data_IF_473402718485
#
_entry.id   IF_473402718485
#
_cell.length_a   1.000
_cell.length_b   1.000
_cell.length_c   1.000
_cell.angle_alpha   90.00
_cell.angle_beta   90.00
_cell.angle_gamma   90.00
#
_symmetry.space_group_name_H-M   'P 1'
#
loop_
_entity.id
_entity.type
_entity.pdbx_description
1 polymer ?
#
# COMPACT_ATOMS: atom_id res chain seq x y z
N UNK A 1 -59.16 -37.00 -14.80
CA UNK A 1 -58.67 -37.04 -16.20
C UNK A 1 -57.32 -36.19 -15.64
N UNK A 2 -56.23 -36.04 -15.56
CA UNK A 2 -55.00 -35.41 -15.61
C UNK A 2 -53.96 -35.53 -17.01
N UNK A 3 -53.95 -34.20 -17.00
CA UNK A 3 -53.01 -33.88 -18.15
C UNK A 3 -51.53 -33.80 -17.68
N UNK A 4 -50.82 -35.03 -17.70
CA UNK A 4 -49.25 -34.64 -17.62
C UNK A 4 -48.83 -34.17 -18.85
N UNK A 5 -47.93 -32.58 -19.11
CA UNK A 5 -47.38 -32.38 -20.24
C UNK A 5 -45.99 -32.93 -20.67
N UNK A 6 -46.13 -33.61 -21.85
CA UNK A 6 -44.83 -34.48 -22.38
C UNK A 6 -43.86 -33.63 -22.37
N UNK A 7 -42.24 -32.96 -22.18
CA UNK A 7 -41.57 -32.31 -22.16
C UNK A 7 -40.63 -33.03 -23.49
N UNK A 8 -41.09 -31.80 -24.71
CA UNK A 8 -40.50 -32.14 -25.37
C UNK A 8 -38.64 -32.32 -25.47
N UNK A 9 -38.33 -33.41 -26.16
CA UNK A 9 -36.59 -33.65 -26.02
C UNK A 9 -35.67 -32.25 -26.66
N UNK A 10 -36.33 -31.18 -27.61
CA UNK A 10 -35.59 -29.54 -27.55
C UNK A 10 -35.59 -29.21 -26.54
N UNK A 11 -36.52 -28.88 -25.77
CA UNK A 11 -36.71 -28.27 -24.20
C UNK A 11 -35.34 -28.53 -23.51
N UNK A 12 -34.98 -29.93 -23.34
CA UNK A 12 -34.14 -30.54 -21.97
C UNK A 12 -33.07 -29.85 -22.58
N UNK A 13 -32.60 -29.91 -24.24
CA UNK A 13 -31.25 -29.25 -24.58
C UNK A 13 -31.11 -28.35 -24.61
N UNK A 14 -32.04 -26.99 -24.62
CA UNK A 14 -32.17 -25.86 -24.72
C UNK A 14 -31.94 -25.18 -22.76
N UNK A 15 -32.45 -25.90 -22.12
CA UNK A 15 -32.05 -26.03 -20.69
C UNK A 15 -30.76 -25.66 -20.02
N UNK A 16 -30.36 -27.00 -20.83
CA UNK A 16 -28.75 -27.45 -20.13
C UNK A 16 -27.81 -26.69 -20.89
N UNK A 17 -27.87 -26.11 -22.48
CA UNK A 17 -26.94 -24.88 -22.54
C UNK A 17 -26.93 -23.29 -21.92
N UNK A 18 -28.35 -23.12 -21.17
CA UNK A 18 -28.81 -21.84 -20.52
C UNK A 18 -27.69 -21.93 -19.15
N UNK A 19 -27.77 -23.14 -18.53
CA UNK A 19 -27.12 -23.64 -17.36
C UNK A 19 -25.60 -23.05 -17.38
N UNK A 20 -24.83 -23.50 -18.68
CA UNK A 20 -23.42 -23.73 -19.13
C UNK A 20 -22.90 -22.34 -19.05
N UNK A 21 -23.48 -21.04 -19.80
CA UNK A 21 -23.44 -19.98 -19.94
C UNK A 21 -22.80 -18.90 -18.67
N UNK A 22 -23.47 -19.42 -17.66
CA UNK A 22 -23.08 -18.56 -16.15
C UNK A 22 -21.72 -18.70 -15.48
N UNK A 23 -21.31 -20.12 -16.43
CA UNK A 23 -19.97 -20.30 -15.58
C UNK A 23 -18.83 -19.82 -16.61
N UNK A 24 -19.05 -19.15 -17.61
CA UNK A 24 -17.87 -18.41 -18.10
C UNK A 24 -17.98 -16.87 -17.79
N UNK A 25 -18.15 -16.98 -17.09
CA UNK A 25 -18.41 -15.03 -16.65
C UNK A 25 -16.89 -14.88 -15.48
N UNK A 26 -15.78 -14.14 -16.59
CA UNK A 26 -14.71 -14.06 -16.25
C UNK A 26 -14.93 -13.38 -14.85
N UNK A 27 -14.06 -14.29 -13.65
CA UNK A 27 -14.22 -13.64 -12.32
C UNK A 27 -14.29 -11.93 -12.00
N UNK A 28 -15.35 -11.94 -11.45
CA UNK A 28 -16.39 -11.23 -10.38
C UNK A 28 -14.97 -10.72 -9.49
N UNK A 29 -13.77 -11.09 -9.42
CA UNK A 29 -12.60 -10.54 -8.87
C UNK A 29 -11.99 -9.24 -9.36
N UNK A 30 -12.58 -8.46 -10.64
CA UNK A 30 -11.90 -7.48 -11.29
C UNK A 30 -12.45 -6.69 -10.51
N UNK A 31 -13.75 -6.54 -9.54
CA UNK A 31 -14.32 -5.92 -9.17
C UNK A 31 -14.26 -5.84 -7.64
N UNK A 32 -13.36 -6.76 -7.34
CA UNK A 32 -12.95 -6.28 -5.67
C UNK A 32 -11.82 -5.13 -5.70
N UNK A 33 -12.60 -4.17 -5.12
CA UNK A 33 -11.69 -2.79 -4.79
C UNK A 33 -10.44 -3.37 -3.77
N UNK A 34 -9.44 -3.42 -4.74
CA UNK A 34 -8.08 -3.78 -3.37
C UNK A 34 -8.29 -3.32 -2.34
N UNK A 35 -8.15 -3.69 -0.91
CA UNK A 35 -7.93 -2.72 0.28
C UNK A 35 -7.50 -1.95 0.16
N UNK A 36 -7.95 -1.05 0.44
CA UNK A 36 -6.48 0.26 0.85
C UNK A 36 -4.79 -0.29 1.43
N UNK A 37 -4.40 -0.39 0.94
CA UNK A 37 -2.78 -0.63 0.81
C UNK A 37 -2.05 0.61 1.35
N UNK A 38 -1.81 -0.10 2.82
CA UNK A 38 -0.19 1.01 3.47
C UNK A 38 0.82 1.07 2.54
N UNK A 39 1.23 0.38 1.03
CA UNK A 39 2.17 1.13 0.29
C UNK A 39 1.83 1.94 -0.70
N UNK A 40 0.81 1.66 -1.04
CA UNK A 40 0.44 2.63 -2.20
C UNK A 40 0.27 4.21 -0.84
N UNK A 41 -0.40 4.52 0.35
CA UNK A 41 -0.14 5.27 1.30
C UNK A 41 1.13 5.45 1.63
N UNK A 42 1.83 5.00 1.30
CA UNK A 42 3.15 5.11 1.93
C UNK A 42 4.36 6.24 0.63
N UNK A 43 3.67 5.69 -0.54
CA UNK A 43 4.15 6.31 -1.89
C UNK A 43 3.26 7.75 -1.82
N UNK A 44 2.16 7.43 -1.49
CA UNK A 44 1.72 9.14 -1.48
C UNK A 44 2.12 10.09 -0.32
N UNK A 45 2.48 9.48 0.31
CA UNK A 45 3.43 10.44 1.99
C UNK A 45 4.46 10.65 1.48
N UNK A 46 5.46 9.30 1.95
CA UNK A 46 6.95 9.48 1.55
C UNK A 46 7.02 9.68 0.35
N UNK A 47 6.76 10.04 -0.95
CA UNK A 47 7.24 9.83 -2.19
C UNK A 47 7.23 8.56 -2.66
N UNK A 48 7.65 8.79 -4.07
CA UNK A 48 7.82 7.62 -4.84
C UNK A 48 8.99 6.36 -4.85
N UNK A 49 10.12 6.38 -3.97
CA UNK A 49 10.76 5.91 -3.52
C UNK A 49 10.39 4.65 -2.39
N UNK A 50 8.99 5.11 -1.62
CA UNK A 50 8.56 4.31 -0.41
C UNK A 50 8.14 3.00 -1.04
N UNK A 51 8.48 2.48 -1.83
CA UNK A 51 7.93 1.11 -3.05
C UNK A 51 8.38 0.14 -2.72
N UNK A 52 9.67 -0.53 -1.09
CA UNK A 52 10.25 -1.76 -0.67
C UNK A 52 8.97 -2.20 0.07
N UNK A 53 8.62 -3.56 -0.73
CA UNK A 53 7.37 -4.15 0.46
C UNK A 53 8.01 -4.51 1.43
N UNK A 54 8.89 -5.08 1.64
CA UNK A 54 9.45 -5.68 2.96
C UNK A 54 9.17 -4.75 4.34
N UNK A 55 10.48 -3.95 3.43
CA UNK A 55 9.89 -2.34 4.58
C UNK A 55 8.64 -2.01 4.86
N UNK A 56 7.69 -1.90 3.91
CA UNK A 56 6.38 -1.34 3.86
C UNK A 56 5.85 -2.22 4.78
N UNK A 57 5.57 -3.58 4.82
CA UNK A 57 5.12 -4.43 5.54
C UNK A 57 5.56 -4.30 7.38
N UNK A 58 6.93 -4.37 7.29
CA UNK A 58 7.20 -3.96 8.61
C UNK A 58 6.84 -3.16 8.89
N UNK A 59 7.21 -2.08 8.62
CA UNK A 59 6.46 -0.68 9.18
C UNK A 59 5.13 -0.57 9.46
N UNK A 60 4.24 -1.75 8.86
CA UNK A 60 2.64 -1.37 9.18
C UNK A 60 2.14 -2.04 10.10
N UNK A 61 3.59 -3.01 10.43
CA UNK A 61 2.90 -3.99 11.55
C UNK A 61 3.92 -3.34 12.66
N UNK A 62 5.02 -2.35 12.46
CA UNK A 62 5.59 -1.92 13.67
C UNK A 62 4.74 -0.94 13.96
N UNK A 63 3.65 -0.05 13.33
CA UNK A 63 3.15 1.00 13.57
C UNK A 63 1.65 0.27 13.89
N UNK A 64 1.20 -0.57 13.50
CA UNK A 64 0.37 -1.83 14.23
C UNK A 64 0.17 -1.71 15.46
N UNK A 65 1.48 -1.69 16.52
CA UNK A 65 1.84 -1.95 17.90
C UNK A 65 1.79 -0.37 18.88
N UNK A 66 1.92 0.60 18.09
CA UNK A 66 1.74 2.02 18.57
C UNK A 66 0.03 2.36 18.97
N UNK A 67 0.22 3.58 19.87
CA UNK A 67 -1.38 4.11 19.94
C UNK A 67 -1.80 4.73 18.76
N UNK A 68 -1.39 5.12 17.79
CA UNK A 68 -1.48 5.40 16.44
C UNK A 68 -2.35 4.65 15.27
N UNK A 69 -2.15 3.20 15.72
CA UNK A 69 -2.66 2.05 14.66
C UNK A 69 -3.90 2.45 14.06
N UNK A 70 -5.31 2.69 14.95
CA UNK A 70 -6.06 3.06 14.38
C UNK A 70 -6.22 4.45 13.62
N UNK A 71 -5.33 5.43 14.23
CA UNK A 71 -5.21 6.63 12.86
C UNK A 71 -4.27 6.53 11.71
N UNK A 72 -3.31 5.66 11.87
CA UNK A 72 -2.66 5.00 10.77
C UNK A 72 -3.37 4.53 9.77
N UNK A 73 -4.77 3.52 10.31
CA UNK A 73 -5.56 2.73 9.41
C UNK A 73 -6.42 3.77 8.44
N UNK A 74 -6.58 4.86 9.15
CA UNK A 74 -7.65 6.39 8.80
C UNK A 74 -7.07 6.70 7.83
N UNK A 75 -5.17 7.26 7.92
CA UNK A 75 -4.78 7.87 6.69
C UNK A 75 -4.22 7.36 5.70
N UNK A 76 -3.79 5.50 5.92
CA UNK A 76 -4.63 4.48 4.33
C UNK A 76 -5.47 4.24 3.50
N UNK A 77 -6.78 4.86 4.27
CA UNK A 77 -8.05 4.82 3.85
C UNK A 77 -8.42 5.84 3.24
N UNK A 78 -7.86 7.45 3.76
CA UNK A 78 -7.47 8.68 3.20
C UNK A 78 -6.87 8.17 1.48
N UNK A 79 -5.94 7.68 1.82
CA UNK A 79 -4.89 7.89 0.87
C UNK A 79 -5.39 7.05 -0.41
N UNK A 80 -6.11 6.34 -0.17
CA UNK A 80 -6.92 5.75 -1.36
C UNK A 80 -7.68 6.15 -1.72
N UNK A 81 -8.38 7.77 -1.15
CA UNK A 81 -9.21 8.22 -2.12
C UNK A 81 -8.87 10.13 -2.65
N UNK A 82 -7.58 10.10 -1.97
CA UNK A 82 -7.35 11.23 -2.56
C UNK A 82 -5.51 11.34 -2.61
N UNK A 83 -4.91 12.40 -3.19
CA UNK A 83 -3.58 12.57 -3.45
C UNK A 83 -3.09 13.96 -3.61
N UNK A 84 -1.95 14.17 -3.17
CA UNK A 84 -1.54 15.63 -3.14
C UNK A 84 -2.06 16.39 -1.93
N UNK A 85 -2.44 17.58 -2.38
CA UNK A 85 -2.71 19.18 -1.40
C UNK A 85 -4.27 18.34 -1.16
N UNK A 86 -4.89 17.44 -1.91
CA UNK A 86 -6.68 17.06 -1.18
C UNK A 86 -6.16 15.79 -0.18
N UNK A 87 -5.24 15.25 0.15
CA UNK A 87 -4.67 14.23 0.64
C UNK A 87 -3.94 14.82 2.06
N UNK A 88 -3.50 15.77 1.99
CA UNK A 88 -2.84 16.56 3.34
C UNK A 88 -3.56 17.56 3.80
N UNK A 89 -4.85 18.31 2.96
CA UNK A 89 -5.99 18.70 3.61
C UNK A 89 -6.64 17.46 4.34
N UNK A 90 -7.36 16.67 3.66
CA UNK A 90 -8.41 15.77 4.22
C UNK A 90 -7.79 14.94 5.98
N UNK A 91 -6.39 14.43 6.05
CA UNK A 91 -5.61 14.64 7.07
C UNK A 91 -5.23 15.38 7.88
N UNK A 92 -5.10 16.61 7.72
CA UNK A 92 -5.50 17.84 8.82
C UNK A 92 -6.49 18.19 9.52
N UNK A 93 -7.26 18.20 8.51
CA UNK A 93 -9.19 18.61 9.33
C UNK A 93 -9.52 17.26 9.89
N UNK A 94 -8.81 15.90 9.59
CA UNK A 94 -9.59 15.19 10.85
C UNK A 94 -8.23 14.48 11.76
N UNK A 95 -7.60 15.71 12.04
CA UNK A 95 -6.61 15.62 12.85
C UNK A 95 -5.44 14.49 12.71
N UNK A 96 -5.43 13.81 11.59
CA UNK A 96 -4.40 12.95 11.25
C UNK A 96 -2.99 12.98 11.28
N UNK A 97 -2.46 14.17 11.21
CA UNK A 97 -1.15 14.84 11.16
C UNK A 97 -0.35 13.72 12.49
N UNK A 98 -0.33 13.32 13.51
CA UNK A 98 0.19 12.22 13.92
C UNK A 98 0.67 10.91 13.44
N UNK A 99 -0.30 10.73 12.47
CA UNK A 99 0.06 9.28 12.43
C UNK A 99 0.53 9.31 11.20
N UNK A 100 -0.06 10.30 10.10
CA UNK A 100 0.79 10.80 8.94
C UNK A 100 2.16 11.17 9.08
N UNK A 101 2.43 11.95 9.83
CA UNK A 101 4.06 11.75 9.98
C UNK A 101 4.92 11.03 10.65
N UNK A 102 4.33 9.65 11.57
CA UNK A 102 4.57 9.04 11.88
C UNK A 102 5.10 8.29 10.68
N UNK A 103 4.18 7.63 9.61
CA UNK A 103 4.45 6.93 8.65
C UNK A 103 5.71 7.53 7.45
N UNK A 104 5.56 8.95 7.07
CA UNK A 104 6.91 9.70 6.57
C UNK A 104 8.07 9.71 7.42
N UNK A 105 8.06 9.29 8.94
CA UNK A 105 9.26 9.20 9.55
C UNK A 105 9.42 8.24 9.55
N UNK A 106 9.10 6.70 9.52
CA UNK A 106 9.51 5.36 9.11
C UNK A 106 10.23 5.23 8.39
N UNK A 107 9.25 6.17 7.03
CA UNK A 107 10.72 5.74 5.50
C UNK A 107 11.52 5.79 5.82
N UNK A 108 11.74 7.60 5.86
CA UNK A 108 13.07 8.35 5.54
C UNK A 108 14.03 8.14 7.36
N UNK A 109 13.26 7.75 8.14
CA UNK A 109 14.41 7.39 9.12
C UNK A 109 14.72 5.75 9.19
N UNK A 110 13.84 5.33 8.31
CA UNK A 110 14.19 3.59 8.89
C UNK A 110 14.15 2.84 10.45
N UNK A 111 12.96 3.43 11.16
CA UNK A 111 12.51 3.24 12.66
C UNK A 111 11.51 3.96 13.17
N UNK A 112 10.43 2.94 13.72
CA UNK A 112 9.64 2.99 14.03
C UNK A 112 9.37 2.97 15.96
N UNK A 113 9.26 4.40 16.60
CA UNK A 113 9.76 4.56 18.07
C UNK A 113 11.02 4.14 18.30
N UNK A 114 11.27 3.34 19.48
CA UNK A 114 12.76 2.44 19.74
C UNK A 114 12.75 1.19 18.50
N UNK A 115 12.25 0.92 17.53
CA UNK A 115 12.47 -0.31 16.55
C UNK A 115 13.26 0.42 15.28
N UNK A 116 13.93 -0.66 14.79
CA UNK A 116 15.06 -0.22 14.08
C UNK A 116 14.34 -1.39 12.82
N UNK A 117 13.65 -0.88 11.84
CA UNK A 117 12.79 -1.39 10.50
C UNK A 117 13.92 -1.65 9.39
N UNK A 118 14.64 -0.96 9.16
CA UNK A 118 16.13 -0.76 8.23
C UNK A 118 17.05 0.42 8.33
N UNK A 119 18.02 0.67 8.70
CA UNK A 119 19.07 1.54 8.15
C UNK A 119 19.35 1.97 7.03
N UNK A 120 20.05 1.00 6.36
CA UNK A 120 20.43 1.24 4.78
C UNK A 120 18.90 1.96 3.81
N UNK A 121 18.19 1.45 4.10
CA UNK A 121 16.78 1.05 3.41
C UNK A 121 16.06 2.55 3.57
N UNK A 122 16.48 3.42 4.76
CA UNK A 122 15.86 4.60 4.97
C UNK A 122 16.10 5.33 3.92
N UNK A 123 14.69 6.46 3.75
CA UNK A 123 14.70 7.33 2.78
C UNK A 123 15.91 8.29 2.65
N UNK A 124 16.42 8.70 3.82
CA UNK A 124 17.45 9.62 4.14
C UNK A 124 18.36 9.75 3.08
N UNK A 125 19.26 8.63 2.89
CA UNK A 125 20.55 7.81 2.39
C UNK A 125 20.05 8.28 0.99
N UNK A 126 18.76 8.11 0.27
CA UNK A 126 18.62 8.31 -0.86
C UNK A 126 18.07 9.69 -1.07
N UNK A 127 17.75 10.99 -0.33
CA UNK A 127 17.85 12.05 -0.53
C UNK A 127 18.98 12.91 -0.24
N UNK A 128 20.17 12.33 0.53
CA UNK A 128 21.33 12.68 0.75
C UNK A 128 22.61 11.95 -0.37
N UNK A 129 22.71 11.74 -1.49
CA UNK A 129 23.48 10.87 -2.40
C UNK A 129 24.63 11.05 -2.03
N UNK A 130 25.05 12.21 -1.47
CA UNK A 130 26.50 12.57 -0.86
C UNK A 130 27.07 12.23 0.50
N UNK A 131 26.23 11.13 1.16
CA UNK A 131 26.73 10.69 2.08
C UNK A 131 26.35 9.32 2.52
N UNK A 132 27.17 8.38 3.15
CA UNK A 132 26.95 7.29 3.65
C UNK A 132 26.33 6.81 4.48
N UNK A 133 25.27 5.96 4.89
CA UNK A 133 25.24 5.03 6.33
C UNK A 133 26.41 4.76 7.41
N UNK A 134 26.47 5.34 8.17
CA UNK A 134 27.47 4.93 9.31
C UNK A 134 28.17 3.19 9.15
N UNK A 135 29.01 2.92 9.40
CA UNK A 135 29.49 1.71 9.21
C UNK A 135 29.56 0.94 7.55
N UNK A 136 28.96 1.78 6.45
CA UNK A 136 28.88 1.08 4.94
C UNK A 136 30.37 1.70 4.12
N UNK A 137 31.44 0.96 3.97
CA UNK A 137 32.15 1.40 3.32
C UNK A 137 32.30 0.51 2.37
N UNK A 138 31.99 1.51 0.68
CA UNK A 138 30.98 1.57 -0.47
C UNK A 138 31.16 3.06 -1.16
N UNK A 139 31.74 2.60 -2.44
CA UNK A 139 31.67 3.50 -3.27
C UNK A 139 33.23 4.47 -3.29
N UNK A 140 33.33 5.36 -3.97
CA UNK A 140 34.92 6.43 -3.69
C UNK A 140 35.03 6.71 -2.89
N UNK A 141 36.66 5.68 -2.40
CA UNK A 141 38.02 6.81 -1.04
C UNK A 141 37.33 8.31 -1.29
N UNK A 142 37.45 9.15 -0.50
CA UNK A 142 37.57 11.03 -0.27
C UNK A 142 35.70 11.72 -1.36
N UNK A 143 35.18 10.67 -1.23
CA UNK A 143 33.53 11.19 -1.80
C UNK A 143 33.24 12.25 -0.93
N UNK A 144 33.88 12.41 0.15
CA UNK A 144 33.54 14.09 1.03
C UNK A 144 34.46 15.36 0.61
N UNK A 145 35.52 14.97 0.03
CA UNK A 145 36.77 15.91 -0.61
C UNK A 145 36.45 17.33 -1.33
N UNK A 146 35.04 17.30 -2.25
CA UNK A 146 34.34 18.08 -3.19
C UNK A 146 33.00 18.32 -2.25
N UNK A 147 33.35 20.09 -2.53
CA UNK A 147 30.97 20.04 -2.47
C UNK A 147 30.02 19.42 -2.72
N UNK A 148 29.39 18.91 -1.87
CA UNK A 148 27.74 18.48 -3.24
C UNK A 148 27.38 19.15 -4.09
N UNK A 149 27.51 19.15 -4.80
CA UNK A 149 26.55 19.71 -6.86
C UNK A 149 25.26 19.87 -6.80
#
# INVERSE_FOLDING_TARGET
MSHVPEIDSAGRRRFLVASAALLALPSLDAFARSAPSFAAASTALAGPDATDAKMAAAIAQALSQTPLADDVTRVVALAARYSGARLAAAIHERGLDAAANAIVAAWHGGFVGNTLISYPGALAWKALPFLKPAGYCGGAFGYWAEAPQ
#
